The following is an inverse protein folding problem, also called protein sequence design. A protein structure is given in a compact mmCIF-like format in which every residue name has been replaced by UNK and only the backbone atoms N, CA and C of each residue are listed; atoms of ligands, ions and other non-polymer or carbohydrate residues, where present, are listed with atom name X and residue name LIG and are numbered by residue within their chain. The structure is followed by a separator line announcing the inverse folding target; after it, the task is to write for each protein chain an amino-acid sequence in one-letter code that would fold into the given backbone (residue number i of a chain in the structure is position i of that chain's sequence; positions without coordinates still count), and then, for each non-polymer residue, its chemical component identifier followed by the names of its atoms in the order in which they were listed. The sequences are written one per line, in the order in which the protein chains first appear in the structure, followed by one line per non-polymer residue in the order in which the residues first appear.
data_IF_987737752653
#
_entry.id   IF_987737752653
#
_cell.length_a   1.000
_cell.length_b   1.000
_cell.length_c   1.000
_cell.angle_alpha   90.00
_cell.angle_beta   90.00
_cell.angle_gamma   90.00
#
_symmetry.space_group_name_H-M   'P 1'
#
loop_
_entity.id
_entity.type
_entity.pdbx_description
1 polymer ?
#
# COMPACT_ATOMS: atom_id res chain seq x y z
N UNK A 1 -24.85 -16.08 -31.99
CA UNK A 1 -24.55 -15.63 -30.48
C UNK A 1 -23.58 -14.44 -30.58
N UNK A 2 -24.35 -13.15 -29.97
CA UNK A 2 -23.57 -12.07 -29.54
C UNK A 2 -23.18 -12.18 -28.02
N UNK A 3 -21.78 -12.65 -28.43
CA UNK A 3 -21.15 -12.24 -26.82
C UNK A 3 -21.15 -10.48 -26.53
N UNK A 4 -21.79 -9.90 -25.92
CA UNK A 4 -21.46 -9.06 -25.02
C UNK A 4 -20.65 -9.20 -23.91
N UNK A 5 -19.03 -8.64 -24.39
CA UNK A 5 -18.08 -8.03 -23.25
C UNK A 5 -18.31 -7.10 -22.52
N UNK A 6 -18.81 -6.92 -21.46
CA UNK A 6 -18.61 -6.03 -20.58
C UNK A 6 -17.17 -5.75 -19.91
N UNK A 7 -16.35 -4.74 -20.61
CA UNK A 7 -15.60 -4.15 -20.01
C UNK A 7 -15.81 -3.04 -18.60
N UNK A 8 -15.32 -3.30 -17.63
CA UNK A 8 -15.34 -2.40 -16.32
C UNK A 8 -14.47 -1.58 -16.82
N UNK A 9 -13.98 -0.58 -17.26
CA UNK A 9 -12.64 0.54 -17.55
C UNK A 9 -12.63 0.80 -15.78
N UNK A 10 -11.45 1.14 -14.90
CA UNK A 10 -11.63 1.57 -14.33
C UNK A 10 -10.81 3.53 -14.39
N UNK A 11 -11.37 4.15 -14.30
CA UNK A 11 -11.42 5.99 -14.36
C UNK A 11 -9.69 5.82 -13.68
N UNK A 12 -8.73 6.25 -14.17
CA UNK A 12 -7.06 6.89 -14.53
C UNK A 12 -7.27 7.04 -12.31
N UNK A 13 -8.04 7.95 -12.04
CA UNK A 13 -8.46 8.65 -11.52
C UNK A 13 -8.67 7.63 -10.07
N UNK A 14 -8.67 6.74 -10.11
CA UNK A 14 -9.58 5.39 -9.43
C UNK A 14 -8.26 4.54 -9.08
N UNK A 15 -6.86 4.59 -9.90
CA UNK A 15 -5.83 4.13 -9.80
C UNK A 15 -4.68 4.68 -9.38
N UNK A 16 -4.17 3.83 -8.52
CA UNK A 16 -2.73 4.65 -7.96
C UNK A 16 -1.67 3.95 -8.26
N UNK A 17 -0.65 4.30 -8.57
CA UNK A 17 0.61 4.12 -9.22
C UNK A 17 1.39 4.11 -8.46
N UNK A 18 2.08 2.86 -8.16
CA UNK A 18 3.21 2.72 -7.22
C UNK A 18 4.23 1.96 -7.30
N UNK A 19 5.67 2.22 -6.20
CA UNK A 19 7.23 1.38 -7.42
C UNK A 19 7.13 0.69 -5.96
N UNK A 20 7.88 -0.52 -5.89
CA UNK A 20 7.97 -1.15 -5.06
C UNK A 20 9.31 -1.50 -4.92
N UNK A 21 9.77 -1.80 -3.61
CA UNK A 21 10.99 -1.72 -3.25
C UNK A 21 11.63 -3.13 -2.99
N UNK A 22 12.95 -3.37 -3.38
CA UNK A 22 13.94 -4.76 -3.38
C UNK A 22 14.24 -5.37 -2.16
N UNK A 23 14.47 -3.87 -1.20
CA UNK A 23 14.65 -3.69 0.40
C UNK A 23 14.18 -4.38 1.30
N UNK A 24 12.73 -4.83 1.27
CA UNK A 24 11.95 -4.90 1.40
C UNK A 24 11.15 -6.69 1.09
N UNK A 25 12.01 -7.21 1.23
CA UNK A 25 12.01 -8.61 -0.04
C UNK A 25 10.41 -9.80 0.19
N UNK A 26 10.24 -9.58 1.88
CA UNK A 26 9.12 -10.46 2.18
C UNK A 26 7.80 -9.98 2.33
N UNK A 27 7.91 -8.34 2.80
CA UNK A 27 7.01 -7.24 2.90
C UNK A 27 6.58 -6.76 1.31
N UNK A 28 7.34 -6.53 0.36
CA UNK A 28 7.09 -6.63 -1.22
C UNK A 28 6.04 -8.15 -1.53
N UNK A 29 6.74 -9.04 -1.56
CA UNK A 29 5.80 -10.55 -1.60
C UNK A 29 4.97 -10.47 -1.40
N UNK A 30 4.75 -10.27 0.08
CA UNK A 30 3.23 -10.34 1.05
C UNK A 30 2.24 -9.09 0.51
N UNK A 31 3.17 -8.32 0.02
CA UNK A 31 1.67 -6.92 -0.63
C UNK A 31 1.36 -7.41 -1.79
N UNK A 32 2.29 -7.52 -2.35
CA UNK A 32 2.11 -8.30 -3.70
C UNK A 32 1.29 -9.46 -3.71
N UNK A 33 1.18 -10.66 -3.00
CA UNK A 33 0.11 -11.97 -3.01
C UNK A 33 -1.21 -11.27 -2.43
N UNK A 34 -1.50 -10.53 -1.24
CA UNK A 34 -2.75 -10.43 -1.14
C UNK A 34 -3.33 -9.20 -1.98
N UNK A 35 -2.88 -8.33 -2.69
CA UNK A 35 -2.97 -7.47 -3.90
C UNK A 35 -3.91 -8.07 -4.82
N UNK A 36 -2.98 -9.00 -5.48
CA UNK A 36 -2.83 -9.90 -6.79
C UNK A 36 -2.12 -9.49 -7.81
N UNK A 37 -1.39 -8.29 -7.19
CA UNK A 37 -0.28 -7.75 -7.95
C UNK A 37 0.87 -8.89 -8.52
N UNK A 38 0.53 -9.76 -7.86
CA UNK A 38 1.68 -11.18 -8.03
C UNK A 38 1.56 -12.06 -8.96
N UNK A 39 -0.18 -11.46 -9.98
CA UNK A 39 -0.42 -12.07 -10.86
C UNK A 39 -0.95 -11.67 -11.88
N UNK A 40 -1.69 -10.47 -11.33
CA UNK A 40 -2.16 -8.75 -12.59
C UNK A 40 -1.40 -8.27 -12.33
N UNK A 41 -1.75 -7.49 -13.22
CA UNK A 41 -1.02 -5.71 -13.61
C UNK A 41 -1.64 -4.75 -12.30
N UNK A 42 -2.81 -5.40 -12.27
CA UNK A 42 -3.69 -4.31 -11.43
C UNK A 42 -4.39 -5.15 -10.47
N UNK A 43 -3.85 -4.65 -8.50
CA UNK A 43 -3.79 -5.37 -7.60
C UNK A 43 -5.06 -4.07 -6.91
N UNK A 44 -5.90 -4.88 -5.71
CA UNK A 44 -6.70 -3.85 -5.28
C UNK A 44 -6.23 -4.73 -3.30
N UNK A 45 -6.45 -2.72 -2.83
CA UNK A 45 -6.54 -2.73 -1.15
C UNK A 45 -7.85 -2.65 -1.14
N UNK A 46 -8.26 -3.35 0.09
CA UNK A 46 -9.42 -2.82 1.15
C UNK A 46 -9.38 -2.04 1.90
N UNK A 47 -9.63 -0.61 1.88
CA UNK A 47 -9.87 0.41 2.80
C UNK A 47 -10.15 -0.41 4.19
N UNK A 48 -8.90 0.29 5.01
CA UNK A 48 -9.92 -0.14 6.71
C UNK A 48 -10.21 1.11 7.20
N UNK A 49 -9.50 2.17 7.28
CA UNK A 49 -9.82 3.54 7.46
C UNK A 49 -9.27 4.84 6.56
N UNK A 50 -10.25 5.06 5.96
CA UNK A 50 -9.59 6.75 5.43
C UNK A 50 -9.81 8.09 6.27
N UNK A 51 -8.92 9.20 6.27
CA UNK A 51 -9.16 10.59 7.28
C UNK A 51 -8.09 11.10 6.54
N UNK A 52 -8.56 11.32 5.28
CA UNK A 52 -8.45 13.05 4.50
C UNK A 52 -7.92 14.16 5.39
N UNK A 53 -8.54 14.24 6.24
CA UNK A 53 -8.10 15.83 7.32
C UNK A 53 -6.95 15.19 7.71
N UNK A 54 -6.62 14.14 8.34
CA UNK A 54 -5.37 13.51 8.93
C UNK A 54 -4.47 13.17 8.04
N UNK A 55 -4.63 13.33 7.26
CA UNK A 55 -3.31 12.78 5.83
C UNK A 55 -3.04 10.98 5.85
N UNK A 56 -4.06 10.68 6.45
CA UNK A 56 -3.97 9.23 6.57
C UNK A 56 -4.69 8.09 6.20
N UNK A 57 -4.44 6.76 5.64
CA UNK A 57 -4.74 6.20 5.03
C UNK A 57 -4.32 4.72 5.36
N UNK A 58 -5.74 4.09 5.56
CA UNK A 58 -4.96 2.52 6.26
C UNK A 58 -5.60 1.04 5.65
N UNK A 59 -5.18 0.11 5.22
CA UNK A 59 -5.87 -0.66 4.77
C UNK A 59 -5.89 -2.46 5.09
N UNK A 60 -6.57 -3.03 4.67
CA UNK A 60 -6.78 -4.03 5.63
C UNK A 60 -5.52 -5.03 4.91
N UNK A 61 -4.74 -5.64 5.74
CA UNK A 61 -3.70 -6.83 5.59
C UNK A 61 -4.59 -8.24 5.77
N UNK A 62 -3.62 -9.22 5.75
CA UNK A 62 -4.02 -10.73 5.83
C UNK A 62 -3.45 -11.29 6.94
N UNK A 63 -4.02 -11.62 8.26
CA UNK A 63 -3.43 -12.17 9.22
C UNK A 63 -2.75 -13.71 9.04
N UNK A 64 -2.46 -14.04 7.75
CA UNK A 64 -2.49 -16.02 7.67
C UNK A 64 -1.09 -15.38 6.69
N UNK A 65 -1.18 -14.37 6.48
CA UNK A 65 0.24 -14.44 4.78
C UNK A 65 0.88 -13.47 5.76
N UNK A 66 0.66 -12.76 6.71
CA UNK A 66 1.47 -11.68 7.42
C UNK A 66 2.56 -12.25 8.28
N UNK A 67 2.25 -13.48 8.67
CA UNK A 67 2.74 -14.21 9.79
C UNK A 67 4.61 -13.85 8.80
N UNK A 68 5.38 -13.66 9.55
CA UNK A 68 6.76 -13.68 9.55
C UNK A 68 7.60 -12.31 8.39
N UNK A 69 6.75 -11.61 8.37
CA UNK A 69 7.23 -9.89 8.28
C UNK A 69 8.06 -9.22 9.74
N UNK A 70 8.81 -9.87 9.52
CA UNK A 70 10.15 -9.14 10.02
C UNK A 70 10.20 -7.93 9.55
N UNK A 71 10.98 -7.51 10.54
CA UNK A 71 11.81 -5.97 10.66
C UNK A 71 12.64 -5.90 9.21
N UNK A 72 12.18 -4.95 8.29
CA UNK A 72 12.90 -4.88 7.32
C UNK A 72 12.81 -3.39 6.72
N UNK A 73 14.02 -2.36 6.05
CA UNK A 73 13.73 -1.29 5.13
C UNK A 73 12.79 -0.57 6.41
N UNK A 74 13.31 -0.45 7.69
CA UNK A 74 12.70 0.17 8.19
C UNK A 74 12.87 1.53 8.63
N UNK A 75 11.92 2.80 8.59
CA UNK A 75 12.54 3.89 8.56
C UNK A 75 13.61 4.02 9.67
N UNK A 76 14.65 5.20 9.45
CA UNK A 76 15.54 5.84 10.51
C UNK A 76 14.52 6.81 11.23
N UNK A 77 14.38 7.81 10.54
CA UNK A 77 14.00 9.38 11.35
C UNK A 77 12.99 10.47 10.33
N UNK A 78 12.69 9.60 9.33
CA UNK A 78 11.57 10.36 8.29
C UNK A 78 10.71 9.26 7.76
N UNK A 79 9.60 9.62 7.30
CA UNK A 79 8.90 8.88 6.44
C UNK A 79 8.01 10.13 5.36
N UNK A 80 8.64 10.05 3.98
CA UNK A 80 7.89 10.53 3.68
C UNK A 80 6.45 10.74 3.09
N UNK A 81 5.92 11.71 2.57
CA UNK A 81 4.59 11.73 1.76
C UNK A 81 4.61 10.45 0.68
N UNK A 82 3.95 9.67 0.71
CA UNK A 82 3.75 8.44 -0.50
C UNK A 82 4.10 7.13 -0.08
N UNK A 83 5.03 6.94 0.20
CA UNK A 83 5.74 5.90 1.00
C UNK A 83 4.63 4.71 1.87
N UNK A 84 4.55 3.76 1.08
CA UNK A 84 4.46 2.25 1.66
C UNK A 84 4.84 2.03 3.24
N UNK A 85 3.67 1.94 4.16
CA UNK A 85 4.08 1.17 5.25
C UNK A 85 3.50 0.31 5.83
N UNK A 86 4.32 -1.10 5.89
CA UNK A 86 3.25 -1.96 6.31
C UNK A 86 3.96 -2.48 7.79
N UNK A 87 2.79 -2.75 8.77
CA UNK A 87 2.89 -3.17 10.08
C UNK A 87 4.01 -4.57 9.98
N UNK A 88 5.42 -4.70 10.65
CA UNK A 88 5.81 -5.36 10.83
C UNK A 88 6.29 -6.42 12.25
N UNK A 89 6.01 -7.43 12.30
CA UNK A 89 5.83 -8.95 13.49
C UNK A 89 6.68 -8.06 14.76
N UNK A 90 7.05 -6.85 15.30
CA UNK A 90 7.66 -6.44 16.44
C UNK A 90 5.99 -5.77 17.05
N UNK A 91 4.97 -5.70 16.40
CA UNK A 91 3.63 -5.41 17.02
C UNK A 91 2.37 -6.19 16.66
N UNK A 92 1.54 -6.09 17.19
CA UNK A 92 -0.09 -6.52 17.11
C UNK A 92 -0.60 -7.02 15.96
N UNK A 93 -0.44 -5.84 15.29
CA UNK A 93 -1.70 -5.46 13.82
C UNK A 93 -0.67 -5.64 13.00
N UNK A 94 0.10 -6.75 12.99
CA UNK A 94 1.30 -7.29 11.86
C UNK A 94 0.48 -7.30 10.19
N UNK A 95 1.02 -7.06 9.41
CA UNK A 95 0.54 -7.09 7.96
C UNK A 95 -0.49 -5.54 7.58
N UNK A 96 -0.84 -4.54 8.57
CA UNK A 96 -1.62 -3.33 8.25
C UNK A 96 -0.54 -2.73 7.76
N UNK A 97 -1.49 -2.32 6.44
CA UNK A 97 -1.03 -1.59 5.58
C UNK A 97 -1.16 0.20 5.77
N UNK A 98 -0.47 1.06 5.21
CA UNK A 98 -0.70 2.33 5.45
C UNK A 98 0.09 3.17 4.53
N UNK A 99 -0.78 4.24 4.02
CA UNK A 99 0.05 5.29 3.43
C UNK A 99 -0.38 6.81 4.26
N UNK A 100 0.47 7.88 3.93
CA UNK A 100 0.31 9.15 4.24
C UNK A 100 0.20 10.13 3.11
N UNK A 101 -0.45 11.15 3.05
CA UNK A 101 -0.08 11.95 2.06
C UNK A 101 1.16 13.35 2.30
N UNK A 102 1.24 13.03 3.40
CA UNK A 102 2.16 14.30 3.94
C UNK A 102 3.37 13.25 4.83
N UNK A 103 4.50 13.94 4.93
CA UNK A 103 5.74 12.99 5.87
C UNK A 103 5.54 13.16 7.00
N UNK A 104 6.18 11.96 7.59
CA UNK A 104 6.13 11.82 9.24
C UNK A 104 7.58 12.01 9.93
N UNK A 105 7.66 12.30 10.95
CA UNK A 105 8.97 11.98 12.12
C UNK A 105 8.68 11.02 13.28
N UNK A 106 7.66 11.09 13.62
CA UNK A 106 7.42 10.41 15.08
C UNK A 106 6.64 8.95 14.49
N UNK A 107 6.07 8.34 13.79
CA UNK A 107 5.35 7.22 13.43
C UNK A 107 4.95 6.87 11.98
N UNK A 108 5.49 5.17 11.41
CA UNK A 108 4.39 5.07 10.27
C UNK A 108 2.83 4.97 10.19
N UNK A 109 2.73 4.81 8.95
CA UNK A 109 1.61 5.34 8.63
C UNK A 109 0.32 4.76 9.14
N UNK A 110 0.62 3.71 9.66
CA UNK A 110 -0.27 2.70 10.52
C UNK A 110 -0.19 2.92 12.00
N UNK A 111 0.28 4.04 12.11
CA UNK A 111 0.18 4.65 13.61
C UNK A 111 1.67 4.05 14.29
N UNK A 112 1.89 2.84 13.83
CA UNK A 112 3.06 1.86 14.76
C UNK A 112 4.56 2.57 14.52
N UNK A 113 5.46 2.50 15.52
CA UNK A 113 6.71 3.32 15.26
C UNK A 113 7.57 2.73 13.74
N UNK A 114 8.58 3.47 13.91
CA UNK A 114 9.33 3.41 12.37
C UNK A 114 9.98 1.46 12.76
N UNK A 115 10.25 1.39 14.16
CA UNK A 115 10.97 -0.39 14.34
C UNK A 115 9.77 -1.13 13.86
N UNK A 116 8.65 -0.90 13.58
CA UNK A 116 7.84 -1.53 13.44
C UNK A 116 7.11 -1.61 12.10
N UNK A 117 8.01 -1.02 11.57
CA UNK A 117 7.17 0.04 9.84
C UNK A 117 7.85 -0.82 8.99
N UNK A 118 7.99 -1.28 8.48
CA UNK A 118 8.72 -2.12 7.00
C UNK A 118 7.47 -1.17 5.82
N UNK A 119 9.00 -0.41 4.70
CA UNK A 119 8.19 0.37 3.61
C UNK A 119 8.53 -0.35 2.41
N UNK A 120 7.56 -0.39 2.06
CA UNK A 120 7.34 -1.43 0.79
C UNK A 120 7.51 -0.67 -0.76
N UNK A 121 7.77 0.24 -0.58
CA UNK A 121 7.25 0.96 -1.82
C UNK A 121 6.95 1.98 -1.61
N UNK A 122 6.39 3.30 -2.83
CA UNK A 122 6.20 4.52 -2.61
C UNK A 122 4.89 4.72 -4.02
N UNK A 123 4.29 5.26 -3.51
CA UNK A 123 3.35 6.32 -4.49
C UNK A 123 3.87 7.22 -5.37
N UNK A 124 4.35 6.66 -6.75
CA UNK A 124 4.28 7.77 -7.50
C UNK A 124 3.31 8.42 -8.62
N UNK A 125 2.15 7.89 -8.69
CA UNK A 125 1.56 8.99 -9.22
C UNK A 125 0.64 8.78 -8.55
N UNK A 126 -0.84 9.71 -8.92
CA UNK A 126 -2.26 9.83 -8.28
C UNK A 126 -2.23 9.86 -6.80
N UNK A 127 -1.45 10.62 -5.81
CA UNK A 127 -1.40 9.96 -4.49
C UNK A 127 -2.47 11.05 -4.30
N UNK A 128 -3.24 12.39 -4.30
CA UNK A 128 -4.43 12.69 -4.29
C UNK A 128 -5.70 12.15 -4.44
N UNK A 129 -5.27 10.92 -5.01
CA UNK A 129 -6.61 9.88 -5.32
C UNK A 129 -6.96 9.88 -3.92
N UNK A 130 -6.26 9.39 -3.30
CA UNK A 130 -6.28 9.05 -1.82
C UNK A 130 -7.44 9.59 -0.97
N UNK A 131 -7.62 10.73 -1.17
CA UNK A 131 -8.33 11.47 -0.17
C UNK A 131 -10.09 11.27 -0.72
N UNK A 132 -10.49 10.39 -1.52
CA UNK A 132 -11.56 10.14 -2.14
C UNK A 132 -12.02 8.83 -1.58
N UNK A 133 -10.66 8.44 -0.96
CA UNK A 133 -11.09 7.37 -0.19
C UNK A 133 -12.44 6.75 1.25
N UNK A 134 -13.54 5.90 1.35
CA UNK A 134 -14.17 5.52 2.44
C UNK A 134 -13.87 4.77 2.37
N UNK A 135 -14.08 4.52 4.16
CA UNK A 135 -14.23 3.39 4.96
C UNK A 135 -15.00 1.96 4.28
N UNK A 136 -14.10 1.10 3.95
CA UNK A 136 -14.53 -0.38 3.41
C UNK A 136 -14.67 -0.25 1.83
N UNK A 137 -13.73 1.18 1.04
CA UNK A 137 -14.40 1.05 -0.07
C UNK A 137 -12.87 0.05 -0.85
N UNK A 138 -12.72 0.52 -2.10
CA UNK A 138 -12.00 -0.56 -2.90
C UNK A 138 -10.90 0.41 -3.21
N UNK A 139 -9.61 0.19 -2.79
CA UNK A 139 -8.45 1.28 -4.00
C UNK A 139 -7.85 -0.04 -4.95
N UNK A 140 -7.66 0.71 -6.16
CA UNK A 140 -6.66 0.05 -6.63
C UNK A 140 -5.32 1.02 -7.48
N UNK A 141 -4.31 -0.73 -7.51
CA UNK A 141 -2.68 -0.13 -7.22
C UNK A 141 -2.23 -1.14 -8.47
N UNK A 142 -1.86 -0.13 -9.38
CA UNK A 142 -0.57 -0.88 -10.49
C UNK A 142 0.83 -0.39 -10.69
N UNK A 143 1.69 -1.52 -10.09
CA UNK A 143 3.19 -1.65 -10.01
C UNK A 143 3.44 -0.59 -11.48
N UNK A 144 4.37 0.19 -11.83
CA UNK A 144 5.16 0.60 -12.36
C UNK A 144 6.76 -0.10 -12.33
N UNK A 145 7.42 -0.30 -13.62
CA UNK A 145 8.58 -0.57 -13.09
C UNK A 145 9.62 0.65 -14.09
N UNK A 146 10.58 1.00 -14.06
CA UNK A 146 11.28 1.99 -14.79
C UNK A 146 11.26 0.86 -15.86
N UNK A 147 10.85 1.69 -17.22
CA UNK A 147 10.89 1.27 -18.20
C UNK A 147 12.54 1.63 -18.42
N UNK A 148 13.45 0.63 -19.17
CA UNK A 148 14.99 0.56 -19.35
C UNK A 148 14.87 1.42 -21.00
N UNK A 149 14.95 2.61 -20.47
CA UNK A 149 15.22 3.53 -21.85
C UNK A 149 16.28 3.63 -22.22
#
# INVERSE_FOLDING_TARGET
ESGEVTTFGIASDELLNVKLTDKAPRTRWYLEKITGLAEKPVGTLKVYFAVPDMNMFMFNGDNDESKGLIPENNPEDLMKAGEIGVTNMSKKNVGLIGIRTVDTTDFGPTGEPFSATNVVGEVVGNIEGLNKLKDGSTLYIHEVYEDDD
#
